data_IF_579763927614
#
_entry.id   IF_579763927614
#
_cell.length_a   1.000
_cell.length_b   1.000
_cell.length_c   1.000
_cell.angle_alpha   90.00
_cell.angle_beta   90.00
_cell.angle_gamma   90.00
#
_symmetry.space_group_name_H-M   'P 1'
#
loop_
_entity.id
_entity.type
_entity.pdbx_description
1 polymer ?
#
# COMPACT_ATOMS: atom_id res chain seq x y z
N UNK A 1 -9.21 -3.67 13.48
CA UNK A 1 -7.48 -2.84 13.72
C UNK A 1 -6.59 -3.99 13.84
N UNK A 2 -6.98 -4.81 15.20
CA UNK A 2 -6.01 -5.75 16.13
C UNK A 2 -5.87 -6.84 15.49
N UNK A 3 -6.68 -7.29 14.49
CA UNK A 3 -6.53 -8.50 13.61
C UNK A 3 -5.31 -8.27 12.49
N UNK A 4 -5.56 -7.14 12.12
CA UNK A 4 -4.49 -6.81 10.81
C UNK A 4 -3.37 -6.22 11.44
N UNK A 5 -2.92 -5.75 12.34
CA UNK A 5 -1.56 -5.44 13.19
C UNK A 5 -1.32 -6.57 13.34
N UNK A 6 -1.97 -7.62 14.15
CA UNK A 6 -1.13 -9.35 14.58
C UNK A 6 -0.64 -9.98 13.76
N UNK A 7 -0.69 -9.44 12.21
CA UNK A 7 -0.54 -9.78 10.88
C UNK A 7 1.15 -9.95 11.36
N UNK A 8 1.95 -8.93 11.49
CA UNK A 8 3.25 -8.35 11.96
C UNK A 8 3.93 -9.32 12.27
N UNK A 9 3.78 -10.46 13.38
CA UNK A 9 3.98 -11.11 13.99
C UNK A 9 5.01 -12.86 12.89
N UNK A 10 4.24 -12.78 11.28
CA UNK A 10 4.70 -12.92 10.06
C UNK A 10 5.63 -12.61 9.54
N UNK A 11 6.55 -11.82 9.84
CA UNK A 11 7.57 -10.67 9.22
C UNK A 11 6.86 -9.51 8.54
N UNK A 12 7.77 -9.23 7.50
CA UNK A 12 7.42 -8.03 6.71
C UNK A 12 6.44 -8.29 6.03
N UNK A 13 5.48 -7.46 6.09
CA UNK A 13 4.00 -7.62 6.08
C UNK A 13 3.82 -6.00 4.68
N UNK A 14 3.52 -6.54 3.49
CA UNK A 14 2.65 -5.63 2.26
C UNK A 14 1.03 -5.31 2.24
N UNK A 15 0.64 -4.50 2.67
CA UNK A 15 -0.93 -4.19 3.00
C UNK A 15 -1.35 -3.29 2.02
N UNK A 16 -2.52 -3.77 1.51
CA UNK A 16 -3.13 -2.77 0.72
C UNK A 16 -5.04 -2.83 1.55
N UNK A 17 -5.06 -0.98 1.19
CA UNK A 17 -6.52 -0.78 1.70
C UNK A 17 -6.69 1.04 1.84
N UNK A 18 -7.37 1.31 2.49
CA UNK A 18 -7.83 2.66 2.70
C UNK A 18 -6.95 3.50 3.74
N UNK A 19 -6.83 2.74 4.59
CA UNK A 19 -6.69 3.66 6.10
C UNK A 19 -5.34 3.07 6.60
N UNK A 20 -4.48 2.07 5.94
CA UNK A 20 -3.87 1.20 5.96
C UNK A 20 -2.49 2.60 6.45
N UNK A 21 -1.85 3.29 6.06
CA UNK A 21 -0.51 4.50 6.40
C UNK A 21 -1.37 5.51 7.30
N UNK A 22 -2.70 5.98 7.43
CA UNK A 22 -3.43 6.82 7.71
C UNK A 22 -3.49 6.33 9.34
N UNK A 23 -4.09 5.06 9.70
CA UNK A 23 -5.07 4.59 11.18
C UNK A 23 -4.36 2.94 11.33
N UNK A 24 -3.73 1.81 10.63
CA UNK A 24 -3.59 0.39 10.89
C UNK A 24 -2.31 0.36 10.87
N UNK A 25 -1.08 1.47 10.79
CA UNK A 25 0.02 1.17 10.38
C UNK A 25 0.92 2.75 10.00
N UNK A 26 0.34 3.71 11.20
CA UNK A 26 0.64 5.06 10.64
C UNK A 26 2.42 5.08 11.26
N UNK A 27 3.08 4.09 11.73
CA UNK A 27 4.71 4.60 11.73
C UNK A 27 5.44 3.73 10.96
N UNK A 28 4.33 3.34 9.77
CA UNK A 28 5.60 2.29 9.18
C UNK A 28 6.20 2.96 8.15
N UNK A 29 7.84 2.53 7.93
CA UNK A 29 9.05 3.00 7.11
C UNK A 29 8.22 3.31 5.79
N UNK A 30 7.35 2.45 4.84
CA UNK A 30 6.63 2.49 3.86
C UNK A 30 5.72 2.60 3.39
N UNK A 31 5.11 3.86 2.99
CA UNK A 31 3.54 4.23 2.74
C UNK A 31 3.85 4.85 1.88
N UNK A 32 2.47 3.97 0.73
CA UNK A 32 2.37 4.60 -0.81
C UNK A 32 1.15 4.88 -1.03
N UNK A 33 0.62 6.25 -1.68
CA UNK A 33 -0.59 6.17 -2.10
C UNK A 33 -0.79 6.41 -3.57
N UNK A 34 -1.18 5.32 -3.80
CA UNK A 34 -1.45 5.12 -5.47
C UNK A 34 -2.78 5.94 -5.46
N UNK A 35 -2.64 7.02 -7.29
CA UNK A 35 -3.80 7.10 -7.66
C UNK A 35 -3.84 7.27 -9.09
N UNK A 36 -4.80 7.34 -9.82
CA UNK A 36 -5.00 7.46 -11.22
C UNK A 36 -6.02 8.17 -11.51
N UNK A 37 -5.69 8.64 -12.97
CA UNK A 37 -7.12 9.59 -13.56
C UNK A 37 -8.49 8.64 -13.13
N UNK A 38 -9.96 9.27 -13.44
CA UNK A 38 -11.11 8.49 -13.21
C UNK A 38 -11.50 8.01 -14.28
N UNK A 39 -10.81 8.54 -15.26
CA UNK A 39 -11.34 8.07 -16.83
C UNK A 39 -10.48 6.86 -17.27
N UNK A 40 -8.84 6.25 -16.80
CA UNK A 40 -7.97 5.61 -16.35
C UNK A 40 -8.43 4.37 -16.00
N UNK A 41 -8.83 4.84 -14.58
CA UNK A 41 -9.54 3.53 -13.65
C UNK A 41 -10.67 2.71 -14.01
N UNK A 42 -11.59 3.97 -14.58
CA UNK A 42 -12.79 2.93 -15.33
C UNK A 42 -12.38 2.22 -16.85
N UNK A 43 -11.60 3.20 -17.54
CA UNK A 43 -11.44 1.83 -18.70
C UNK A 43 -10.15 0.84 -17.97
N UNK A 44 -9.58 0.69 -16.89
CA UNK A 44 -8.99 -0.85 -16.35
C UNK A 44 -10.10 -1.76 -15.94
N UNK A 45 -11.04 -1.03 -15.38
CA UNK A 45 -12.10 -1.95 -14.43
C UNK A 45 -13.07 -2.61 -15.60
N UNK A 46 -13.12 -1.89 -16.78
CA UNK A 46 -13.98 -2.32 -18.36
C UNK A 46 -12.97 -3.32 -18.84
N UNK A 47 -11.74 -3.49 -18.88
CA UNK A 47 -11.03 -4.21 -19.06
C UNK A 47 -10.97 -5.78 -18.57
N UNK A 48 -11.02 -5.27 -17.33
CA UNK A 48 -10.94 -6.85 -16.26
C UNK A 48 -12.56 -7.21 -16.48
N UNK A 49 -13.53 -6.43 -16.87
CA UNK A 49 -14.62 -7.44 -16.88
C UNK A 49 -15.40 -7.96 -18.07
N UNK A 50 -14.07 -7.05 -19.56
CA UNK A 50 -14.60 -8.16 -20.34
C UNK A 50 -13.58 -9.08 -20.18
N UNK A 51 -12.32 -9.60 -19.87
CA UNK A 51 -11.66 -10.45 -19.52
C UNK A 51 -12.30 -11.16 -18.41
N UNK A 52 -13.25 -11.18 -17.76
CA UNK A 52 -14.35 -11.49 -17.09
C UNK A 52 -15.75 -12.10 -17.69
N UNK A 53 -15.55 -11.72 -19.03
CA UNK A 53 -16.84 -11.85 -19.42
C UNK A 53 -17.53 -11.50 -18.64
N UNK A 54 -17.91 -10.40 -18.51
CA UNK A 54 -18.78 -9.48 -17.47
C UNK A 54 -19.42 -8.23 -18.40
N UNK A 55 -20.56 -8.54 -18.89
CA UNK A 55 -20.96 -7.40 -19.64
C UNK A 55 -21.35 -6.07 -18.60
N UNK A 56 -20.58 -4.95 -18.74
CA UNK A 56 -21.11 -3.88 -17.94
C UNK A 56 -21.07 -2.68 -19.01
N UNK A 57 -21.60 -1.52 -18.69
CA UNK A 57 -21.58 0.04 -19.06
C UNK A 57 -20.88 0.70 -18.69
N UNK A 58 -20.50 1.23 -19.96
CA UNK A 58 -18.71 2.00 -19.02
C UNK A 58 -19.44 3.46 -18.49
N UNK A 59 -20.45 3.97 -18.67
CA UNK A 59 -20.76 4.89 -17.86
C UNK A 59 -21.37 4.67 -16.34
N UNK A 60 -21.79 3.49 -16.30
CA UNK A 60 -22.45 2.86 -14.65
C UNK A 60 -20.93 2.53 -14.73
N UNK A 61 -19.89 1.93 -14.52
CA UNK A 61 -18.81 1.81 -14.30
C UNK A 61 -18.22 3.15 -13.86
N UNK A 62 -17.97 4.01 -14.77
CA UNK A 62 -17.13 5.20 -13.80
C UNK A 62 -18.16 5.76 -13.09
N UNK A 63 -19.65 5.86 -12.94
CA UNK A 63 -20.20 6.47 -12.31
C UNK A 63 -20.05 5.65 -10.59
N UNK A 64 -20.00 4.84 -10.54
CA UNK A 64 -19.80 3.60 -9.29
C UNK A 64 -18.17 3.84 -8.95
N UNK A 65 -17.47 3.89 -10.00
CA UNK A 65 -16.38 4.31 -9.48
C UNK A 65 -16.17 5.65 -8.91
N UNK A 66 -16.87 6.69 -9.00
CA UNK A 66 -16.89 7.79 -8.12
C UNK A 66 -17.66 8.27 -7.69
N UNK A 67 -18.59 7.46 -7.34
CA UNK A 67 -19.40 7.52 -6.08
C UNK A 67 -18.70 6.68 -5.09
N UNK A 68 -18.33 5.55 -5.22
CA UNK A 68 -16.77 4.66 -4.33
C UNK A 68 -15.64 5.34 -3.58
N UNK A 69 -15.21 6.22 -4.70
CA UNK A 69 -14.59 7.60 -4.33
C UNK A 69 -14.98 8.53 -3.49
N UNK A 70 -15.96 9.23 -3.54
CA UNK A 70 -16.79 9.85 -2.68
C UNK A 70 -17.01 9.66 -1.59
N UNK A 71 -17.63 8.35 -1.27
CA UNK A 71 -17.36 7.46 0.00
C UNK A 71 -16.27 6.98 0.17
N UNK A 72 -15.58 6.51 0.10
CA UNK A 72 -14.16 6.68 0.72
C UNK A 72 -13.64 7.74 1.23
N UNK A 73 -13.45 8.60 0.53
CA UNK A 73 -12.84 9.93 1.20
C UNK A 73 -13.73 10.79 2.13
N UNK A 74 -14.94 10.70 1.95
CA UNK A 74 -15.89 11.08 2.93
C UNK A 74 -16.40 10.53 4.44
N UNK A 75 -15.68 9.14 4.53
CA UNK A 75 -16.59 8.41 5.71
C UNK A 75 -15.85 9.19 7.10
N UNK A 76 -16.69 9.38 8.04
CA UNK A 76 -16.33 9.83 9.10
C UNK A 76 -15.72 9.39 9.91
N UNK A 77 -15.38 7.69 10.08
CA UNK A 77 -14.83 6.84 10.40
C UNK A 77 -13.53 6.95 9.30
N UNK A 78 -12.25 6.61 9.70
CA UNK A 78 -10.88 6.31 8.36
C UNK A 78 -10.75 6.69 7.33
N UNK A 79 -11.59 7.81 7.02
CA UNK A 79 -11.80 7.97 5.40
C UNK A 79 -9.94 8.19 4.70
N UNK A 80 -10.26 7.79 3.04
CA UNK A 80 -9.60 7.50 2.11
C UNK A 80 -8.68 9.06 2.40
N UNK A 81 -7.31 9.07 3.02
CA UNK A 81 -7.11 10.48 3.41
C UNK A 81 -5.33 10.06 2.34
N UNK A 82 -4.20 10.65 1.91
CA UNK A 82 -2.63 10.89 1.94
C UNK A 82 -2.31 10.87 3.41
N UNK A 83 -1.95 9.65 3.79
CA UNK A 83 -1.23 9.49 4.64
C UNK A 83 -0.07 10.17 5.21
N UNK A 84 0.43 10.57 6.56
CA UNK A 84 1.66 11.79 6.50
C UNK A 84 2.60 10.74 6.47
N UNK A 85 3.34 11.29 5.81
CA UNK A 85 4.75 10.40 5.05
C UNK A 85 4.84 9.72 4.03
N UNK A 86 3.69 9.42 3.30
CA UNK A 86 3.62 8.52 1.94
C UNK A 86 3.68 9.23 1.20
N UNK A 87 4.74 8.23 0.01
CA UNK A 87 5.04 8.81 -1.03
C UNK A 87 3.45 8.39 -2.46
N UNK A 88 3.39 9.71 -2.77
CA UNK A 88 2.13 9.57 -3.60
C UNK A 88 2.80 9.06 -5.16
N UNK A 89 1.81 8.19 -6.31
CA UNK A 89 2.25 7.72 -7.20
C UNK A 89 1.02 7.73 -8.19
N UNK A 90 1.29 8.42 -8.75
CA UNK A 90 0.18 8.80 -10.08
C UNK A 90 0.33 7.73 -10.81
N UNK A 91 -0.07 6.81 -10.94
CA UNK A 91 0.27 5.51 -11.95
C UNK A 91 -1.03 5.37 -13.60
N UNK A 92 -1.26 7.02 -13.51
CA UNK A 92 -2.59 6.82 -14.73
C UNK A 92 -1.61 7.01 -16.37
N UNK A 93 -0.45 6.80 -16.47
CA UNK A 93 0.61 6.41 -17.62
C UNK A 93 0.91 5.58 -17.38
N UNK A 94 1.04 4.58 -16.69
CA UNK A 94 2.19 3.78 -16.28
C UNK A 94 1.36 2.29 -16.49
N UNK A 95 2.58 1.49 -16.47
CA UNK A 95 2.06 0.15 -16.80
C UNK A 95 2.29 -0.66 -15.01
N UNK A 96 1.70 -1.86 -14.92
CA UNK A 96 2.00 -2.56 -13.50
C UNK A 96 3.49 -2.57 -13.49
N UNK A 97 4.71 -3.25 -14.11
CA UNK A 97 5.73 -3.64 -14.25
C UNK A 97 6.56 -1.87 -13.84
N UNK A 98 5.88 -1.00 -14.28
CA UNK A 98 6.61 0.32 -13.67
C UNK A 98 6.54 1.46 -12.77
N UNK A 99 5.26 0.69 -12.00
CA UNK A 99 5.00 1.64 -11.04
C UNK A 99 5.19 0.60 -10.27
N UNK A 100 5.59 -0.81 -9.91
CA UNK A 100 6.45 -1.70 -9.24
C UNK A 100 7.58 -1.41 -8.79
N UNK A 101 8.60 -1.27 -9.97
CA UNK A 101 9.61 -0.47 -10.15
C UNK A 101 9.90 0.92 -9.28
N UNK A 102 9.10 1.85 -9.17
CA UNK A 102 9.16 3.23 -8.55
C UNK A 102 8.94 2.71 -7.12
N UNK A 103 8.11 1.58 -6.81
CA UNK A 103 7.62 1.20 -5.49
C UNK A 103 9.03 1.04 -4.86
N UNK A 104 10.02 -0.34 -5.57
CA UNK A 104 10.89 -1.38 -5.31
C UNK A 104 12.06 -0.14 -5.13
N UNK A 105 12.39 0.55 -5.82
CA UNK A 105 13.84 2.01 -6.45
C UNK A 105 13.41 2.55 -5.00
N UNK A 106 12.37 3.30 -4.70
CA UNK A 106 11.58 3.57 -3.12
C UNK A 106 11.96 3.34 -2.36
N UNK A 107 12.29 1.67 -1.47
CA UNK A 107 12.40 1.33 -0.63
C UNK A 107 13.87 0.62 -0.55
N UNK A 108 14.19 0.56 -1.38
CA UNK A 108 15.79 0.36 -1.48
C UNK A 108 16.70 1.57 -1.29
N UNK A 109 16.26 2.87 -1.96
CA UNK A 109 16.68 4.03 -1.71
C UNK A 109 16.77 4.08 -0.23
N UNK A 110 15.75 3.99 0.83
CA UNK A 110 15.67 4.29 2.08
C UNK A 110 16.19 2.96 2.91
N UNK A 111 16.29 1.96 2.57
CA UNK A 111 16.97 1.00 2.96
C UNK A 111 18.87 1.36 2.99
N UNK A 112 18.99 2.33 1.83
CA UNK A 112 20.52 2.67 1.41
C UNK A 112 20.41 3.49 2.61
N UNK A 113 19.95 4.64 2.47
CA UNK A 113 20.28 5.57 3.66
C UNK A 113 20.20 5.22 5.59
N UNK A 114 19.69 3.85 5.42
CA UNK A 114 19.63 3.32 6.95
C UNK A 114 20.67 3.20 7.11
N UNK A 115 21.66 1.99 6.02
CA UNK A 115 22.88 1.34 6.13
C UNK A 115 23.59 2.94 6.07
N UNK A 116 23.84 3.77 5.58
CA UNK A 116 25.04 4.51 5.68
C UNK A 116 24.63 5.83 7.03
N UNK A 117 23.60 5.67 7.75
CA UNK A 117 23.42 6.52 8.90
C UNK A 117 23.92 5.50 10.44
N UNK A 118 24.42 4.42 10.31
CA UNK A 118 24.74 3.47 11.17
C UNK A 118 23.71 2.96 12.36
N UNK A 119 22.54 2.67 12.10
CA UNK A 119 21.48 1.81 12.56
C UNK A 119 21.89 0.45 12.54
N UNK A 120 22.83 -0.16 13.42
CA UNK A 120 22.79 -1.37 13.90
C UNK A 120 21.51 -1.92 13.62
N UNK A 121 20.82 -3.16 13.26
CA UNK A 121 19.88 -4.15 13.38
C UNK A 121 20.61 -4.97 14.99
N UNK A 122 19.45 -4.63 15.64
CA UNK A 122 19.53 -5.13 16.89
C UNK A 122 19.83 -6.86 16.67
N UNK A 123 20.91 -7.10 17.08
CA UNK A 123 21.27 -8.63 17.28
C UNK A 123 20.33 -9.81 17.62
N UNK A 124 19.36 -10.23 17.08
CA UNK A 124 18.81 -11.43 17.53
C UNK A 124 19.41 -12.75 17.93
N UNK A 125 20.78 -13.41 18.18
CA UNK A 125 20.89 -14.20 18.81
C UNK A 125 21.92 -14.04 20.29
N UNK A 126 21.76 -13.84 21.68
CA UNK A 126 21.99 -14.32 22.74
C UNK A 126 21.67 -14.80 23.92
N UNK A 127 21.53 -16.18 23.50
CA UNK A 127 20.91 -17.27 24.46
C UNK A 127 22.14 -17.40 25.26
N UNK A 128 22.36 -17.25 26.27
CA UNK A 128 23.98 -17.79 27.58
C UNK A 128 23.54 -19.40 27.15
N UNK A 129 24.63 -19.96 26.82
CA UNK A 129 24.90 -21.74 27.02
C UNK A 129 25.13 -21.55 28.60
N UNK A 130 24.22 -21.95 29.59
CA UNK A 130 24.40 -22.45 31.08
C UNK A 130 24.81 -24.13 30.80
N UNK A 131 26.00 -24.91 31.06
CA UNK A 131 26.71 -26.32 31.28
C UNK A 131 26.05 -26.58 32.30
N UNK A 132 26.76 -27.58 32.30
CA UNK A 132 26.88 -28.71 33.53
C UNK A 132 26.34 -28.14 35.26
N UNK A 133 25.61 -29.02 35.37
CA UNK A 133 26.13 -30.47 36.31
C UNK A 133 24.81 -31.55 36.28
#
# INVERSE_FOLDING_TARGET
MAHQRSLTKFGSLVMEGRDIGSVVFPDTPHKFYLDADPAVRAQRRMKDFAAMKIAADSAGVAQALRQRDKLDSSRAVAPLQIALGATVINNSHQSPEETVRIILDHIRQAGTRRGALGMERPDSTSQPRSGSR
#
